data_IF_020146371650
#
_entry.id   IF_020146371650
#
_cell.length_a   1.000
_cell.length_b   1.000
_cell.length_c   1.000
_cell.angle_alpha   90.00
_cell.angle_beta   90.00
_cell.angle_gamma   90.00
#
_symmetry.space_group_name_H-M   'P 1'
#
loop_
_entity.id
_entity.type
_entity.pdbx_description
1 polymer ?
#
# COMPACT_ATOMS: atom_id res chain seq x y z
N UNK A 1 0.21 4.82 37.10
CA UNK A 1 -0.07 5.52 35.63
C UNK A 1 1.33 4.63 34.74
N UNK A 2 0.86 3.88 34.13
CA UNK A 2 1.85 2.85 33.22
C UNK A 2 2.72 4.36 32.74
N UNK A 3 3.96 3.65 32.34
CA UNK A 3 4.79 4.66 31.37
C UNK A 3 4.75 4.44 29.74
N UNK A 4 4.86 5.73 29.24
CA UNK A 4 4.39 6.16 28.37
C UNK A 4 5.76 5.79 27.48
N UNK A 5 5.70 4.45 26.44
CA UNK A 5 6.68 3.82 26.11
C UNK A 5 7.43 4.62 25.15
N UNK A 6 8.83 4.31 25.06
CA UNK A 6 9.64 4.38 23.91
C UNK A 6 9.08 5.11 22.78
N UNK A 7 9.30 6.60 22.18
CA UNK A 7 8.85 6.56 20.89
C UNK A 7 9.15 5.80 19.96
N UNK A 8 10.10 5.21 19.76
CA UNK A 8 10.29 4.08 18.85
C UNK A 8 9.35 2.73 18.94
N UNK A 9 8.83 2.58 19.95
CA UNK A 9 8.30 1.48 20.76
C UNK A 9 7.03 1.68 19.68
N UNK A 10 6.34 3.07 20.00
CA UNK A 10 5.22 3.23 19.66
C UNK A 10 5.00 3.26 18.34
N UNK A 11 6.17 3.99 17.71
CA UNK A 11 5.74 3.85 16.06
C UNK A 11 5.84 2.09 15.68
N UNK A 12 6.23 1.26 16.19
CA UNK A 12 6.66 -0.01 15.73
C UNK A 12 5.56 -0.32 15.97
N UNK A 13 4.62 -0.59 17.28
CA UNK A 13 3.45 -0.68 17.80
C UNK A 13 2.49 -0.36 16.07
N UNK A 14 2.25 1.19 16.08
CA UNK A 14 1.52 2.00 15.08
C UNK A 14 1.88 0.97 13.73
N UNK A 15 3.06 1.21 13.38
CA UNK A 15 3.32 0.62 12.11
C UNK A 15 2.40 -1.61 11.83
N UNK A 16 2.71 -2.06 13.15
CA UNK A 16 2.25 -3.30 13.79
C UNK A 16 0.70 -3.45 13.25
N UNK A 17 0.38 -2.58 13.44
CA UNK A 17 -1.20 -2.53 13.84
C UNK A 17 -1.57 -2.17 12.25
N UNK A 18 -0.97 -1.56 11.25
CA UNK A 18 -1.48 -1.22 10.41
C UNK A 18 -1.49 -2.62 9.23
N UNK A 19 -0.03 -3.37 9.56
CA UNK A 19 0.30 -4.53 9.23
C UNK A 19 -1.08 -5.74 9.58
N UNK A 20 -1.17 -5.85 10.53
CA UNK A 20 -2.19 -6.66 11.07
C UNK A 20 -3.27 -6.52 10.67
N UNK A 21 -4.12 -4.84 10.61
CA UNK A 21 -4.93 -4.78 9.83
C UNK A 21 -4.96 -4.96 7.99
N UNK A 22 -4.22 -4.79 7.56
CA UNK A 22 -3.65 -4.99 6.12
C UNK A 22 -4.10 -6.90 6.20
N UNK A 23 -3.65 -7.40 6.75
CA UNK A 23 -3.59 -8.72 6.51
C UNK A 23 -4.50 -9.50 7.56
N UNK A 24 -5.16 -9.17 8.00
CA UNK A 24 -6.62 -9.65 8.61
C UNK A 24 -7.89 -8.98 7.62
N UNK A 25 -7.69 -8.25 6.99
CA UNK A 25 -8.14 -7.56 5.64
C UNK A 25 -8.13 -8.51 4.46
N UNK A 26 -6.76 -8.77 4.49
CA UNK A 26 -6.45 -9.38 2.49
C UNK A 26 -7.31 -10.94 3.58
N UNK A 27 -7.10 -11.21 4.92
CA UNK A 27 -7.32 -12.85 4.60
C UNK A 27 -8.99 -12.87 4.82
N UNK A 28 -9.59 -11.54 5.37
CA UNK A 28 -10.96 -12.36 5.01
C UNK A 28 -12.02 -11.69 3.74
N UNK A 29 -10.96 -10.99 3.04
CA UNK A 29 -11.36 -10.71 0.89
C UNK A 29 -11.09 -12.31 0.86
N UNK A 30 -9.79 -12.67 1.32
CA UNK A 30 -9.56 -13.80 0.55
C UNK A 30 -10.07 -15.23 0.21
N UNK A 31 -10.68 -15.37 2.12
CA UNK A 31 -11.71 -16.70 2.99
C UNK A 31 -13.01 -16.00 1.90
N UNK A 32 -13.58 -15.03 2.13
CA UNK A 32 -15.13 -15.09 1.59
C UNK A 32 -14.87 -14.81 0.02
N UNK A 33 -14.38 -13.94 -0.60
CA UNK A 33 -14.09 -14.22 -2.30
C UNK A 33 -13.48 -15.30 -3.48
N UNK A 34 -12.73 -15.75 -2.36
CA UNK A 34 -11.86 -16.66 -2.62
C UNK A 34 -10.78 -16.81 -3.34
N UNK A 35 -9.46 -17.32 -3.64
CA UNK A 35 -8.15 -17.30 -3.95
C UNK A 35 -8.48 -16.39 -5.43
N UNK A 36 -9.54 -16.65 -6.34
CA UNK A 36 -9.23 -16.20 -7.65
C UNK A 36 -9.50 -14.92 -7.75
N UNK A 37 -10.35 -14.54 -6.86
CA UNK A 37 -11.25 -13.09 -7.00
C UNK A 37 -10.17 -12.19 -6.18
N UNK A 38 -9.41 -12.75 -4.67
CA UNK A 38 -8.58 -11.78 -4.08
C UNK A 38 -7.09 -11.81 -5.21
N UNK A 39 -7.02 -12.49 -6.26
CA UNK A 39 -6.03 -12.20 -6.74
C UNK A 39 -6.64 -11.18 -7.54
N UNK A 40 -7.31 -10.43 -8.33
CA UNK A 40 -8.39 -9.69 -9.21
C UNK A 40 -8.03 -8.16 -8.25
N UNK A 41 -8.98 -8.24 -7.20
CA UNK A 41 -9.62 -6.94 -6.13
C UNK A 41 -8.30 -6.80 -5.08
N UNK A 42 -8.49 -8.27 -4.31
CA UNK A 42 -8.33 -8.14 -2.96
C UNK A 42 -7.39 -7.46 -2.92
N UNK A 43 -5.79 -7.35 -3.56
CA UNK A 43 -5.01 -6.49 -3.20
C UNK A 43 -4.84 -4.99 -3.61
N UNK A 44 -5.57 -4.60 -4.30
CA UNK A 44 -6.03 -3.13 -4.95
C UNK A 44 -6.78 -2.61 -3.75
N UNK A 45 -8.11 -3.29 -3.24
CA UNK A 45 -8.57 -2.93 -2.10
C UNK A 45 -7.96 -2.33 -0.59
N UNK A 46 -7.52 -3.92 -0.44
CA UNK A 46 -6.56 -3.93 1.03
C UNK A 46 -5.36 -2.91 0.68
N UNK A 47 -4.83 -2.67 -0.50
CA UNK A 47 -4.26 -1.26 -0.57
C UNK A 47 -4.93 0.20 -0.49
N UNK A 48 -5.61 -0.02 -0.94
CA UNK A 48 -6.38 1.50 -0.63
C UNK A 48 -7.12 1.80 0.98
N UNK A 49 -7.71 0.63 1.56
CA UNK A 49 -8.25 0.73 2.71
C UNK A 49 -6.86 1.21 3.80
N UNK A 50 -5.77 0.60 3.54
CA UNK A 50 -4.65 0.32 4.54
C UNK A 50 -4.01 1.33 4.32
N UNK A 51 -3.69 2.30 2.93
CA UNK A 51 -2.36 3.09 2.62
C UNK A 51 -2.82 4.71 3.46
N UNK A 52 -4.20 5.12 3.46
CA UNK A 52 -4.64 6.31 4.48
C UNK A 52 -3.67 6.28 5.39
N UNK A 53 -3.79 4.85 6.69
CA UNK A 53 -3.52 4.77 7.74
C UNK A 53 -1.88 4.65 7.96
N UNK A 54 -1.35 4.66 6.78
CA UNK A 54 0.54 4.18 6.79
C UNK A 54 0.80 5.37 5.88
N UNK A 55 0.02 6.03 5.26
CA UNK A 55 0.61 7.98 5.46
C UNK A 55 0.42 8.58 6.36
N UNK A 56 -0.86 8.30 6.78
CA UNK A 56 -0.91 9.22 8.11
C UNK A 56 0.00 8.79 9.39
N UNK A 57 0.35 7.33 9.85
CA UNK A 57 1.55 7.22 10.44
C UNK A 57 3.06 7.57 10.21
N UNK A 58 3.61 7.30 8.70
CA UNK A 58 4.75 7.92 8.19
C UNK A 58 4.41 9.69 8.42
N UNK A 59 3.89 10.52 7.86
CA UNK A 59 3.59 11.71 7.80
C UNK A 59 4.04 12.31 9.51
N UNK A 60 2.93 11.80 10.59
CA UNK A 60 3.26 12.02 11.94
C UNK A 60 4.41 11.67 12.26
N UNK A 61 5.58 10.60 11.55
CA UNK A 61 6.66 10.48 11.91
C UNK A 61 7.69 11.38 11.21
N UNK A 62 7.57 11.73 10.26
CA UNK A 62 8.24 12.84 9.64
C UNK A 62 8.18 14.17 10.23
N UNK A 63 6.82 14.43 10.46
CA UNK A 63 6.90 15.66 11.27
C UNK A 63 7.30 15.74 12.20
N UNK A 64 7.34 14.68 13.41
CA UNK A 64 8.41 14.42 14.85
C UNK A 64 9.73 14.54 14.65
N UNK A 65 10.38 14.11 13.33
CA UNK A 65 11.85 14.17 13.00
C UNK A 65 12.50 15.39 11.82
N UNK A 66 11.49 16.25 11.62
CA UNK A 66 11.60 17.45 10.73
C UNK A 66 12.22 17.24 9.60
N UNK A 67 11.44 16.03 8.54
CA UNK A 67 11.81 15.73 7.71
C UNK A 67 10.91 15.90 6.63
N UNK A 68 11.03 16.14 5.29
CA UNK A 68 10.19 16.43 3.86
C UNK A 68 9.49 15.38 3.72
N UNK A 69 8.09 16.09 3.86
CA UNK A 69 6.58 15.06 3.74
C UNK A 69 6.58 14.53 2.50
N UNK A 70 6.84 15.81 1.81
CA UNK A 70 7.01 15.31 -0.16
C UNK A 70 6.64 13.97 -0.73
N UNK A 71 7.92 13.24 -0.30
CA UNK A 71 8.26 11.80 -0.49
C UNK A 71 7.05 10.80 0.03
N UNK A 72 6.29 11.15 1.14
CA UNK A 72 5.14 10.02 1.76
C UNK A 72 4.20 10.40 0.64
N UNK A 73 3.75 12.10 0.41
CA UNK A 73 2.74 11.82 -0.47
C UNK A 73 2.79 11.72 -1.84
N UNK A 74 4.46 11.44 -2.26
CA UNK A 74 4.47 11.36 -3.34
C UNK A 74 3.93 9.61 -3.79
N UNK A 75 4.52 9.09 -3.27
CA UNK A 75 4.63 7.51 -3.03
C UNK A 75 3.19 7.27 -2.67
N UNK A 76 2.34 7.41 -1.41
CA UNK A 76 0.61 7.45 -1.41
C UNK A 76 0.28 7.96 -2.83
N UNK A 77 0.35 8.86 -3.31
CA UNK A 77 -0.43 9.17 -4.68
C UNK A 77 -0.25 8.26 -5.72
N UNK A 78 1.31 7.87 -6.16
CA UNK A 78 1.71 6.81 -6.45
C UNK A 78 1.02 5.37 -6.77
N UNK A 79 0.60 4.88 -5.36
CA UNK A 79 0.02 3.90 -4.54
C UNK A 79 -1.03 3.78 -5.04
N UNK A 80 -1.68 4.74 -5.01
CA UNK A 80 -3.29 5.03 -4.93
C UNK A 80 -3.90 4.69 -6.30
N UNK A 81 -3.29 5.62 -7.13
CA UNK A 81 -3.72 6.14 -8.34
C UNK A 81 -2.85 4.21 -9.26
N UNK A 82 -2.21 3.58 -8.80
CA UNK A 82 -2.52 2.29 -9.59
C UNK A 82 -3.34 1.71 -9.24
N UNK A 83 -3.47 1.43 -7.06
CA UNK A 83 -4.66 1.25 -6.75
C UNK A 83 -6.01 0.96 -7.47
N UNK A 84 -6.05 2.62 -7.55
CA UNK A 84 -7.43 2.64 -8.42
C UNK A 84 -7.32 2.03 -9.81
N UNK A 85 -6.59 2.01 -10.52
CA UNK A 85 -6.33 1.72 -12.25
C UNK A 85 -6.58 0.14 -12.23
N UNK A 86 -5.98 -0.74 -11.05
CA UNK A 86 -6.66 -1.96 -10.88
C UNK A 86 -8.39 -2.69 -10.39
N UNK A 87 -8.80 -1.39 -9.75
CA UNK A 87 -9.92 -1.42 -9.17
C UNK A 87 -10.87 -1.46 -10.26
N UNK A 88 -10.52 -0.10 -11.30
CA UNK A 88 -11.04 0.37 -12.24
C UNK A 88 -11.57 -0.49 -13.39
N UNK A 89 -10.01 -1.26 -13.81
CA UNK A 89 -10.18 -1.84 -14.76
C UNK A 89 -10.87 -3.14 -14.33
N UNK A 90 -11.13 -3.39 -13.21
CA UNK A 90 -12.09 -4.66 -13.26
C UNK A 90 -13.56 -4.67 -12.99
N UNK A 91 -13.79 -3.52 -12.17
CA UNK A 91 -14.98 -3.03 -12.39
C UNK A 91 -15.47 -3.21 -13.81
N UNK A 92 -14.67 -2.61 -14.72
CA UNK A 92 -15.07 -2.63 -16.11
C UNK A 92 -15.04 -3.36 -16.60
N UNK A 93 -14.22 -4.06 -16.49
CA UNK A 93 -13.74 -6.14 -17.11
C UNK A 93 -15.19 -6.75 -16.85
N UNK A 94 -15.38 -6.58 -15.53
CA UNK A 94 -16.78 -7.55 -14.72
C UNK A 94 -18.20 -6.67 -15.49
N UNK A 95 -18.31 -5.58 -15.35
CA UNK A 95 -19.58 -4.84 -15.17
C UNK A 95 -20.01 -4.21 -16.64
N UNK A 96 -19.05 -3.93 -17.47
CA UNK A 96 -19.02 -3.19 -18.79
C UNK A 96 -19.17 -3.74 -20.13
N UNK A 97 -20.10 -4.41 -20.00
CA UNK A 97 -20.12 -5.73 -21.28
C UNK A 97 -19.86 -5.61 -22.49
N UNK A 98 -19.85 -5.11 -23.25
CA UNK A 98 -19.16 -5.07 -24.43
C UNK A 98 -17.52 -4.46 -24.46
N UNK A 99 -17.33 -3.12 -23.72
CA UNK A 99 -16.27 -2.47 -23.34
C UNK A 99 -15.12 -3.64 -22.40
N UNK A 100 -15.97 -4.67 -21.98
CA UNK A 100 -15.54 -5.88 -21.16
C UNK A 100 -14.44 -6.54 -22.38
N UNK A 101 -15.06 -6.67 -23.61
CA UNK A 101 -14.47 -7.82 -24.29
C UNK A 101 -13.08 -6.81 -24.67
N UNK A 102 -13.69 -5.79 -24.81
CA UNK A 102 -12.49 -4.83 -25.78
C UNK A 102 -11.10 -4.71 -24.47
N UNK A 103 -11.50 -4.35 -23.08
CA UNK A 103 -10.40 -4.42 -22.11
C UNK A 103 -10.05 -5.98 -22.08
N UNK A 104 -10.69 -7.15 -22.82
CA UNK A 104 -9.87 -9.04 -22.79
C UNK A 104 -9.13 -8.59 -23.35
N UNK A 105 -9.47 -8.25 -24.88
CA UNK A 105 -8.13 -7.95 -25.68
C UNK A 105 -7.12 -7.38 -25.47
N UNK A 106 -7.50 -5.99 -24.73
CA UNK A 106 -6.41 -5.40 -24.52
C UNK A 106 -5.72 -5.85 -23.74
N UNK A 107 -5.61 -6.50 -22.41
CA UNK A 107 -5.36 -7.13 -21.80
C UNK A 107 -4.18 -8.49 -22.23
N UNK A 108 -4.77 -9.20 -23.34
CA UNK A 108 -4.09 -10.45 -23.97
C UNK A 108 -2.91 -10.05 -24.38
N UNK A 109 -3.01 -8.58 -25.42
CA UNK A 109 -1.97 -7.69 -26.03
C UNK A 109 -0.93 -7.27 -25.43
N UNK A 110 -0.97 -6.54 -24.19
CA UNK A 110 -0.11 -5.88 -23.02
C UNK A 110 0.63 -7.00 -21.89
N UNK A 111 -0.35 -8.20 -21.87
CA UNK A 111 0.28 -8.94 -20.90
C UNK A 111 1.67 -9.55 -21.16
N UNK A 112 2.38 -9.67 -22.21
CA UNK A 112 3.43 -10.14 -22.05
C UNK A 112 4.30 -9.31 -21.47
N UNK A 113 4.49 -7.84 -21.82
CA UNK A 113 4.95 -6.68 -20.97
C UNK A 113 4.38 -6.59 -19.62
N UNK A 114 3.31 -6.40 -19.34
CA UNK A 114 3.00 -5.98 -17.84
C UNK A 114 3.14 -7.18 -17.34
N UNK A 115 3.50 -8.48 -17.41
CA UNK A 115 3.90 -9.41 -16.84
C UNK A 115 5.57 -9.66 -16.72
N UNK A 116 5.91 -8.98 -17.62
CA UNK A 116 7.86 -8.49 -17.14
C UNK A 116 8.00 -7.74 -16.06
N UNK A 117 7.37 -6.37 -16.81
CA UNK A 117 7.48 -4.97 -15.87
C UNK A 117 6.93 -4.46 -14.97
N UNK A 118 5.95 -5.53 -14.68
CA UNK A 118 4.79 -5.10 -13.19
C UNK A 118 5.61 -6.30 -11.88
N UNK A 119 6.12 -6.92 -11.80
CA UNK A 119 6.60 -7.22 -10.63
C UNK A 119 7.89 -6.46 -10.42
N UNK A 120 8.73 -5.76 -11.47
CA UNK A 120 9.81 -4.81 -11.19
C UNK A 120 9.33 -3.29 -10.66
N UNK A 121 8.25 -3.01 -11.25
CA UNK A 121 7.45 -1.96 -10.59
C UNK A 121 6.98 -1.59 -9.07
N UNK A 122 6.60 -2.89 -8.87
CA UNK A 122 6.18 -3.26 -7.48
C UNK A 122 7.01 -3.55 -6.78
N UNK A 123 8.11 -4.52 -6.94
CA UNK A 123 9.18 -4.25 -6.14
C UNK A 123 10.06 -2.95 -5.84
N UNK A 124 10.09 -1.98 -6.84
CA UNK A 124 10.40 -0.75 -6.55
C UNK A 124 9.56 0.19 -5.55
N UNK A 125 8.34 0.16 -5.92
CA UNK A 125 7.45 0.92 -4.70
C UNK A 125 7.59 0.51 -3.27
N UNK A 126 7.31 -1.26 -3.39
CA UNK A 126 7.95 -1.57 -1.91
C UNK A 126 8.77 -1.55 -1.26
N UNK A 127 10.44 -1.34 -1.90
CA UNK A 127 11.36 -0.65 -1.69
C UNK A 127 11.49 0.72 -1.19
N UNK A 128 10.72 1.54 -1.72
CA UNK A 128 10.83 2.76 -1.59
C UNK A 128 9.31 3.09 -0.54
N UNK A 129 9.00 2.44 -0.06
CA UNK A 129 7.79 2.16 1.62
C UNK A 129 8.96 1.66 1.98
N UNK A 130 9.76 0.59 2.15
CA UNK A 130 10.43 0.08 2.99
C UNK A 130 11.75 1.12 3.80
N UNK A 131 11.85 1.73 2.54
CA UNK A 131 13.21 2.58 2.98
C UNK A 131 12.29 3.77 3.81
N UNK A 132 11.62 4.79 3.36
CA UNK A 132 10.51 5.62 4.30
C UNK A 132 10.07 4.93 6.08
N UNK A 133 9.73 3.46 5.99
CA UNK A 133 9.51 3.20 7.08
C UNK A 133 10.92 3.14 8.38
N UNK A 134 12.06 2.04 7.25
CA UNK A 134 13.00 2.33 8.39
C UNK A 134 13.69 3.57 8.83
N UNK A 135 13.72 4.45 7.96
CA UNK A 135 14.21 5.94 7.80
C UNK A 135 13.35 6.77 9.12
N UNK A 136 12.21 6.18 9.36
CA UNK A 136 11.16 6.31 10.32
C UNK A 136 11.52 5.71 11.61
N UNK A 137 12.13 4.66 11.74
CA UNK A 137 12.39 3.94 12.96
C UNK A 137 13.77 4.27 13.26
N UNK A 138 14.70 4.25 12.49
CA UNK A 138 15.87 3.73 12.91
C UNK A 138 16.78 4.97 13.39
N UNK A 139 16.33 6.91 13.65
CA UNK A 139 17.10 7.65 13.85
C UNK A 139 16.95 7.98 15.51
N UNK A 140 17.87 7.94 16.18
CA UNK A 140 18.38 8.45 17.38
C UNK A 140 17.34 9.26 17.87
N UNK A 141 16.83 9.60 18.94
CA UNK A 141 16.11 10.85 19.14
C UNK A 141 17.40 12.16 19.22
N UNK A 142 17.88 12.86 18.73
CA UNK A 142 18.60 13.74 19.41
C UNK A 142 18.31 14.61 20.60
N UNK A 143 19.01 13.75 21.70
CA UNK A 143 18.78 14.50 23.16
C UNK A 143 19.21 15.51 22.97
N UNK A 144 18.21 16.86 23.05
CA UNK A 144 18.26 18.25 23.22
C UNK A 144 18.67 17.70 25.24
N UNK A 145 19.83 17.97 25.16
CA UNK A 145 20.01 18.72 26.36
C UNK A 145 19.94 20.14 26.48
#
# INVERSE_FOLDING_TARGET
>A
MPARPPPKRELLVQFAKVATIAFALALILRLVCGGRWFSFYGIAVTTIATLPLLTTVLLRAHRRFGWKRWPVWLLACITAAAALVQAGFWIVFFHGGGMGLGLGIGRAVAMPVIRAGVPWLAAAIAIAWAVLILRSVARPQKTTR
#
